data_IF_122155292646
#
_entry.id   IF_122155292646
#
_cell.length_a   1.000
_cell.length_b   1.000
_cell.length_c   1.000
_cell.angle_alpha   90.00
_cell.angle_beta   90.00
_cell.angle_gamma   90.00
#
_symmetry.space_group_name_H-M   'P 1'
#
loop_
_entity.id
_entity.type
_entity.pdbx_description
1 polymer ?
#
# COMPACT_ATOMS: atom_id res chain seq x y z
N UNK A 1 35.83 27.88 51.35
CA UNK A 1 34.28 27.82 50.96
C UNK A 1 33.97 28.70 49.77
N UNK A 2 34.05 27.87 48.49
CA UNK A 2 32.98 28.74 47.73
C UNK A 2 33.02 28.15 46.05
N UNK A 3 31.99 27.12 45.86
CA UNK A 3 31.33 26.65 44.81
C UNK A 3 31.22 27.48 43.94
N UNK A 4 32.21 27.90 42.63
CA UNK A 4 30.74 28.98 41.91
C UNK A 4 30.09 27.50 40.86
N UNK A 5 28.50 27.87 41.07
CA UNK A 5 27.93 27.39 39.77
C UNK A 5 27.51 27.58 38.51
N UNK A 6 27.47 26.58 37.97
CA UNK A 6 27.52 27.35 36.44
C UNK A 6 25.83 27.39 35.91
N UNK A 7 25.66 28.43 35.22
CA UNK A 7 24.35 28.17 35.05
C UNK A 7 23.52 27.09 33.73
N UNK A 8 22.18 26.44 34.53
CA UNK A 8 21.94 25.58 33.57
C UNK A 8 21.15 25.84 32.61
N UNK A 9 21.55 25.41 30.93
CA UNK A 9 20.80 25.56 30.29
C UNK A 9 19.15 25.01 30.23
N UNK A 10 18.53 26.13 30.19
CA UNK A 10 16.84 25.39 29.91
C UNK A 10 16.99 24.62 28.43
N UNK A 11 16.38 23.62 28.10
CA UNK A 11 15.96 23.45 26.74
C UNK A 11 14.90 23.55 26.50
N UNK A 12 14.47 24.75 26.40
CA UNK A 12 13.09 25.42 26.12
C UNK A 12 13.40 25.86 24.51
N UNK A 13 13.53 24.76 23.75
CA UNK A 13 13.33 25.40 22.63
C UNK A 13 12.19 24.07 22.33
N UNK A 14 10.09 24.93 22.03
CA UNK A 14 9.55 24.15 21.56
C UNK A 14 9.43 23.49 20.65
N UNK A 15 9.67 22.42 20.21
CA UNK A 15 10.05 21.20 19.19
C UNK A 15 9.17 22.15 17.91
N UNK A 16 10.35 22.02 16.89
CA UNK A 16 9.93 22.87 15.94
C UNK A 16 8.52 22.28 15.19
N UNK A 17 7.23 22.66 15.20
CA UNK A 17 6.54 22.54 14.69
C UNK A 17 6.23 21.94 13.27
N UNK A 18 6.53 20.84 12.41
CA UNK A 18 6.55 20.56 11.43
C UNK A 18 4.90 20.50 10.68
N UNK A 19 4.83 21.50 10.16
CA UNK A 19 3.48 21.74 9.57
C UNK A 19 3.66 20.96 8.61
N UNK A 20 2.92 19.94 7.79
CA UNK A 20 2.60 19.29 6.68
C UNK A 20 1.57 19.91 5.59
N UNK A 21 1.52 21.04 4.59
CA UNK A 21 0.23 21.40 3.88
C UNK A 21 0.45 20.19 2.83
N UNK A 22 -0.89 19.66 2.56
CA UNK A 22 -0.93 18.66 1.53
C UNK A 22 -2.17 20.03 0.54
N UNK A 23 -1.93 20.10 -0.61
CA UNK A 23 -2.53 20.76 -1.13
C UNK A 23 -3.58 19.59 -1.57
N UNK A 24 -5.24 19.94 -1.67
CA UNK A 24 -6.34 19.37 -2.32
C UNK A 24 -5.95 18.88 -3.76
N UNK A 25 -5.13 17.75 -3.89
CA UNK A 25 -5.01 17.14 -5.58
C UNK A 25 -6.23 16.68 -5.85
N UNK A 26 -7.37 16.98 -6.18
CA UNK A 26 -8.59 16.28 -7.00
C UNK A 26 -8.27 15.16 -7.97
N UNK A 27 -7.81 13.96 -7.70
CA UNK A 27 -7.85 12.57 -8.24
C UNK A 27 -9.37 12.92 -9.00
N UNK A 28 -9.70 13.13 -10.34
CA UNK A 28 -10.88 12.67 -11.03
C UNK A 28 -10.40 11.54 -11.57
N UNK A 29 -10.80 10.26 -11.34
CA UNK A 29 -10.45 9.16 -11.85
C UNK A 29 -12.25 8.23 -12.00
N UNK A 30 -11.77 8.70 -14.12
CA UNK A 30 -12.88 8.22 -14.99
C UNK A 30 -13.13 6.74 -14.61
N UNK A 31 -14.22 6.05 -14.46
CA UNK A 31 -14.46 4.88 -14.41
C UNK A 31 -14.53 4.35 -15.60
N UNK A 32 -13.71 3.85 -16.55
CA UNK A 32 -13.32 3.39 -17.80
C UNK A 32 -13.65 1.50 -17.69
N UNK A 33 -15.22 1.40 -17.50
CA UNK A 33 -15.01 -0.18 -17.48
C UNK A 33 -14.48 -1.02 -18.44
N UNK A 34 -13.68 -1.33 -18.41
CA UNK A 34 -12.96 -2.21 -19.03
C UNK A 34 -14.02 -3.67 -19.70
N UNK A 35 -14.70 -2.76 -20.44
CA UNK A 35 -15.78 -3.49 -21.31
C UNK A 35 -15.63 -4.67 -22.55
N UNK A 36 -15.53 -5.89 -21.74
CA UNK A 36 -14.41 -6.59 -21.67
C UNK A 36 -14.50 -7.18 -22.95
N UNK A 37 -13.01 -6.65 -23.75
CA UNK A 37 -12.91 -7.12 -25.20
C UNK A 37 -12.94 -8.18 -25.42
N UNK A 38 -14.58 -8.56 -26.28
CA UNK A 38 -14.37 -9.57 -26.64
C UNK A 38 -13.04 -10.75 -27.42
N UNK A 39 -11.68 -11.24 -26.75
CA UNK A 39 -11.02 -11.49 -27.54
C UNK A 39 -11.27 -12.89 -28.59
N UNK A 40 -11.66 -12.40 -29.48
CA UNK A 40 -11.82 -13.37 -30.77
C UNK A 40 -10.34 -14.14 -31.10
N UNK A 41 -10.17 -15.10 -30.57
CA UNK A 41 -9.04 -16.14 -30.41
C UNK A 41 -8.99 -16.50 -32.08
N UNK A 42 -8.78 -15.90 -33.16
CA UNK A 42 -8.21 -17.07 -34.28
C UNK A 42 -7.37 -18.19 -33.88
N UNK A 43 -7.44 -19.21 -34.79
CA UNK A 43 -6.82 -20.64 -34.56
C UNK A 43 -5.89 -20.41 -33.51
N UNK A 44 -6.06 -21.23 -32.14
CA UNK A 44 -4.88 -21.45 -31.15
C UNK A 44 -3.64 -21.76 -31.97
N UNK A 45 -2.69 -20.49 -32.18
CA UNK A 45 -1.26 -21.18 -32.15
C UNK A 45 -0.78 -22.22 -31.52
N UNK A 46 0.43 -22.37 -31.26
CA UNK A 46 1.27 -23.52 -30.58
C UNK A 46 1.47 -22.34 -29.33
N UNK A 47 1.16 -22.01 -28.66
CA UNK A 47 1.27 -21.39 -27.18
C UNK A 47 0.94 -21.98 -26.28
N UNK A 48 1.28 -21.91 -24.94
CA UNK A 48 1.04 -22.45 -23.72
C UNK A 48 -0.03 -21.69 -23.12
N UNK A 49 -0.75 -22.69 -22.55
CA UNK A 49 -2.19 -21.81 -21.42
C UNK A 49 -1.57 -21.23 -20.79
N UNK A 50 -2.20 -20.36 -20.33
CA UNK A 50 -1.63 -19.59 -18.96
C UNK A 50 -2.86 -19.65 -18.37
N UNK A 51 -3.74 -19.83 -18.36
CA UNK A 51 -5.11 -20.53 -17.22
C UNK A 51 -4.84 -22.12 -17.04
N UNK A 52 -4.54 -22.33 -15.83
CA UNK A 52 -4.13 -22.79 -14.51
C UNK A 52 -5.42 -23.40 -13.51
N UNK A 53 -5.74 -24.69 -13.50
CA UNK A 53 -6.85 -25.22 -12.09
C UNK A 53 -6.00 -25.08 -10.91
N UNK A 54 -6.15 -24.21 -9.95
CA UNK A 54 -5.57 -24.34 -8.62
C UNK A 54 -6.12 -25.31 -7.58
N UNK A 55 -5.14 -26.15 -7.76
CA UNK A 55 -5.49 -27.46 -6.84
C UNK A 55 -5.76 -27.59 -5.46
N UNK A 56 -4.78 -26.64 -4.75
CA UNK A 56 -4.85 -26.55 -3.39
C UNK A 56 -5.72 -25.26 -2.57
N UNK A 57 -6.98 -24.88 -3.95
CA UNK A 57 -7.67 -23.55 -3.19
C UNK A 57 -8.00 -23.56 -1.80
N UNK A 58 -8.89 -24.82 -2.02
CA UNK A 58 -10.13 -25.07 -0.68
C UNK A 58 -8.83 -25.38 0.55
N UNK A 59 -8.49 -26.10 0.69
CA UNK A 59 -7.02 -26.35 2.03
C UNK A 59 -6.59 -24.75 2.28
N UNK A 60 -6.10 -24.60 1.76
CA UNK A 60 -5.56 -22.70 1.83
C UNK A 60 -6.65 -21.88 2.29
N UNK A 61 -7.79 -21.66 1.78
CA UNK A 61 -8.64 -20.87 2.29
C UNK A 61 -9.12 -21.76 3.48
N UNK A 62 -9.20 -22.68 4.17
CA UNK A 62 -9.82 -23.12 5.07
C UNK A 62 -8.63 -22.71 6.43
N UNK A 63 -7.21 -22.76 6.20
CA UNK A 63 -6.62 -22.21 6.57
C UNK A 63 -6.08 -20.46 7.08
N UNK A 64 -6.67 -19.83 6.15
CA UNK A 64 -6.92 -18.32 6.25
C UNK A 64 -7.86 -17.78 7.46
N UNK A 65 -9.08 -19.13 7.48
CA UNK A 65 -10.18 -18.79 8.56
C UNK A 65 -9.60 -19.17 10.28
N UNK A 66 -8.59 -19.85 10.41
CA UNK A 66 -8.35 -20.69 11.41
C UNK A 66 -7.29 -19.50 11.94
N UNK A 67 -6.58 -18.52 11.35
CA UNK A 67 -5.80 -17.84 11.87
C UNK A 67 -6.29 -16.75 12.11
N UNK A 68 -7.41 -16.35 12.55
CA UNK A 68 -8.40 -15.45 12.99
C UNK A 68 -9.15 -15.58 14.60
#
# INVERSE_FOLDING_TARGET
MSVTALPAHAQDAPPAETTYDFEDDLVTGDLVRPDGEQLIVRRRGRRASLIQIREHFIPEMLKSVEDL
#
